data_IF_861891899727
#
_entry.id   IF_861891899727
#
_cell.length_a   1.000
_cell.length_b   1.000
_cell.length_c   1.000
_cell.angle_alpha   90.00
_cell.angle_beta   90.00
_cell.angle_gamma   90.00
#
_symmetry.space_group_name_H-M   'P 1'
#
loop_
_entity.id
_entity.type
_entity.pdbx_description
1 polymer ?
#
# COMPACT_ATOMS: atom_id res chain seq x y z
N UNK A 1 -2.69 10.40 18.70
CA UNK A 1 -3.66 10.96 18.04
C UNK A 1 -2.74 10.84 16.06
N UNK A 2 -2.14 9.41 15.96
CA UNK A 2 -1.24 9.49 14.67
C UNK A 2 -1.45 8.17 13.83
N UNK A 3 -2.68 7.62 14.65
CA UNK A 3 -3.38 6.28 13.55
C UNK A 3 -4.31 6.66 12.60
N UNK A 4 -4.84 7.60 11.85
CA UNK A 4 -6.03 8.39 11.00
C UNK A 4 -5.47 8.06 9.90
N UNK A 5 -4.35 8.46 9.77
CA UNK A 5 -3.74 8.25 8.13
C UNK A 5 -3.73 6.56 7.72
N UNK A 6 -4.19 6.01 7.43
CA UNK A 6 -3.78 4.73 6.78
C UNK A 6 -3.90 5.09 5.23
N UNK A 7 -2.89 6.13 5.16
CA UNK A 7 -2.50 6.86 3.68
C UNK A 7 -0.89 7.30 3.01
N UNK A 8 -0.55 6.90 4.75
CA UNK A 8 0.48 7.40 4.16
C UNK A 8 1.75 6.24 3.93
N UNK A 9 2.90 6.11 3.65
CA UNK A 9 3.44 4.90 2.68
C UNK A 9 4.15 4.60 4.13
N UNK A 10 3.61 3.38 4.25
CA UNK A 10 4.17 3.20 5.96
C UNK A 10 6.09 2.99 5.79
N UNK A 11 6.47 2.31 4.74
CA UNK A 11 7.64 2.12 5.26
C UNK A 11 8.94 2.97 5.52
N UNK A 12 8.75 4.47 4.47
CA UNK A 12 9.68 5.41 4.48
C UNK A 12 9.20 6.23 6.30
N UNK A 13 8.31 6.13 6.73
CA UNK A 13 7.63 6.81 7.85
C UNK A 13 8.17 6.07 9.27
N UNK A 14 8.15 4.53 8.95
CA UNK A 14 8.57 4.03 9.77
C UNK A 14 10.24 3.76 9.69
N UNK A 15 10.24 4.10 9.08
CA UNK A 15 11.99 3.96 8.48
C UNK A 15 12.53 5.23 9.30
N UNK A 16 12.03 6.46 9.29
CA UNK A 16 12.19 7.18 9.68
C UNK A 16 12.00 7.23 11.47
N UNK A 17 10.89 7.18 11.87
CA UNK A 17 10.77 6.68 13.41
C UNK A 17 11.55 5.73 13.72
N UNK A 18 12.47 4.59 13.12
CA UNK A 18 12.96 3.56 13.78
C UNK A 18 14.52 4.23 14.11
N UNK A 19 15.13 5.49 12.75
CA UNK A 19 16.12 6.23 13.08
C UNK A 19 15.97 7.10 14.12
N UNK A 20 14.75 7.76 14.06
CA UNK A 20 15.32 8.56 15.36
C UNK A 20 14.64 8.06 17.07
N UNK A 21 14.30 6.89 16.75
CA UNK A 21 14.48 6.26 18.11
C UNK A 21 15.81 5.72 17.74
N UNK A 22 16.65 5.09 16.99
CA UNK A 22 17.90 5.11 17.52
C UNK A 22 18.81 6.04 17.75
N UNK A 23 18.59 6.91 17.22
CA UNK A 23 19.44 8.24 17.27
C UNK A 23 19.02 8.68 18.76
N UNK A 24 17.91 8.50 19.64
CA UNK A 24 17.92 9.20 21.02
C UNK A 24 18.23 7.79 21.89
N UNK A 25 18.37 6.90 21.55
CA UNK A 25 19.58 5.49 22.11
C UNK A 25 20.96 5.98 21.73
N UNK A 26 21.25 6.95 21.21
CA UNK A 26 22.78 6.94 20.83
C UNK A 26 23.43 5.98 20.00
N UNK A 27 22.73 5.14 19.52
CA UNK A 27 22.46 3.84 18.24
C UNK A 27 23.26 2.86 19.77
N UNK A 28 23.31 2.57 20.61
CA UNK A 28 23.48 1.73 22.09
C UNK A 28 23.06 0.45 21.54
N UNK A 29 21.78 0.15 20.76
CA UNK A 29 21.79 -1.54 20.80
C UNK A 29 21.22 -1.35 18.86
N UNK A 30 20.99 -0.54 18.01
CA UNK A 30 20.65 -0.52 16.65
C UNK A 30 21.17 0.24 16.29
N UNK A 31 22.82 -0.78 15.70
CA UNK A 31 24.39 0.43 14.90
C UNK A 31 23.60 0.01 13.51
N UNK A 32 24.35 0.64 12.89
CA UNK A 32 24.26 0.88 11.47
C UNK A 32 24.12 -0.28 10.35
N UNK A 33 24.28 -1.47 10.64
CA UNK A 33 24.25 -2.68 9.98
C UNK A 33 22.80 -3.02 9.94
N UNK A 34 22.09 -2.63 11.40
CA UNK A 34 20.56 -2.66 11.18
C UNK A 34 19.72 -1.68 10.59
N UNK A 35 20.00 -0.26 10.82
CA UNK A 35 19.72 0.76 9.84
C UNK A 35 19.72 0.20 7.86
N UNK A 36 21.11 -0.57 7.91
CA UNK A 36 21.28 -0.57 5.92
C UNK A 36 20.02 -1.70 5.89
N UNK A 37 20.21 -2.70 6.80
CA UNK A 37 19.15 -3.70 6.47
C UNK A 37 17.38 -3.15 6.32
N UNK A 38 17.07 -2.71 6.94
CA UNK A 38 15.80 -1.70 7.47
C UNK A 38 15.37 -0.86 6.07
N UNK A 39 16.47 -0.03 5.63
CA UNK A 39 16.62 0.91 4.83
C UNK A 39 16.67 0.09 3.18
N UNK A 40 17.23 -1.05 2.95
CA UNK A 40 17.08 -2.14 1.86
C UNK A 40 15.35 -2.63 1.94
N UNK A 41 14.83 -2.97 3.40
CA UNK A 41 13.14 -3.70 3.23
C UNK A 41 12.60 -2.64 2.75
N UNK A 42 12.84 -1.15 3.60
CA UNK A 42 11.88 -0.35 2.59
C UNK A 42 11.28 0.29 1.24
N UNK A 43 13.26 -0.20 0.44
CA UNK A 43 13.45 0.19 -1.05
C UNK A 43 12.49 -1.51 -1.29
N UNK A 44 12.14 -2.38 -0.90
CA UNK A 44 11.66 -3.46 -1.03
C UNK A 44 10.33 -3.04 -0.84
N UNK A 45 9.77 -2.54 -0.26
CA UNK A 45 7.80 -2.24 -0.41
C UNK A 45 7.80 -1.52 -1.44
N UNK A 46 8.75 -0.71 -1.65
CA UNK A 46 8.61 0.10 -3.49
C UNK A 46 7.97 -0.59 -4.00
N UNK A 47 9.08 -1.75 -4.25
CA UNK A 47 9.21 -2.57 -5.74
C UNK A 47 8.25 -3.96 -5.23
N UNK A 48 7.58 -3.91 -3.83
CA UNK A 48 6.16 -4.92 -3.82
C UNK A 48 5.49 -4.12 -4.01
N UNK A 49 4.97 -2.97 -3.48
CA UNK A 49 3.89 -1.84 -4.00
C UNK A 49 3.75 -1.71 -6.01
N UNK A 50 4.73 -1.48 -6.10
CA UNK A 50 4.78 -1.09 -7.51
C UNK A 50 4.28 -2.92 -8.33
N UNK A 51 4.80 -4.16 -8.04
CA UNK A 51 4.16 -5.20 -8.47
C UNK A 51 3.14 -5.29 -8.19
N UNK A 52 2.38 -5.07 -6.72
CA UNK A 52 1.22 -5.36 -6.41
C UNK A 52 -0.05 -4.77 -7.04
N UNK A 53 0.55 -3.48 -7.18
CA UNK A 53 -0.49 -2.78 -8.34
C UNK A 53 -0.60 -3.21 -9.22
N UNK A 54 0.35 -3.13 -10.42
CA UNK A 54 0.63 -3.74 -11.52
C UNK A 54 -0.10 -5.26 -11.48
N UNK A 55 0.52 -5.97 -10.93
CA UNK A 55 -0.47 -7.59 -10.66
C UNK A 55 -1.79 -7.23 -10.57
N UNK A 56 -2.06 -6.05 -9.51
CA UNK A 56 -3.91 -6.26 -9.25
C UNK A 56 -4.37 -5.51 -10.69
N UNK A 57 -4.09 -4.49 -11.49
CA UNK A 57 -4.63 -4.02 -12.52
C UNK A 57 -4.53 -4.99 -13.77
N UNK A 58 -3.35 -5.94 -13.94
CA UNK A 58 -3.11 -6.23 -15.38
C UNK A 58 -3.61 -8.00 -15.36
N UNK A 59 -3.98 -8.81 -14.23
CA UNK A 59 -5.09 -9.93 -13.81
C UNK A 59 -5.79 -9.77 -14.55
N UNK A 60 -6.60 -8.85 -14.19
CA UNK A 60 -8.27 -8.62 -14.25
C UNK A 60 -8.89 -7.73 -15.83
N UNK A 61 -7.78 -7.62 -16.60
CA UNK A 61 -7.47 -7.06 -17.78
C UNK A 61 -8.34 -5.47 -17.86
N UNK A 62 -7.77 -4.62 -16.67
CA UNK A 62 -8.22 -3.60 -16.51
C UNK A 62 -7.85 -2.47 -17.79
N UNK A 63 -8.36 -1.61 -18.26
CA UNK A 63 -8.33 -0.94 -19.03
C UNK A 63 -7.21 0.54 -18.22
N UNK A 64 -6.95 1.38 -19.49
CA UNK A 64 -5.41 2.73 -18.36
C UNK A 64 -7.03 3.53 -17.78
N UNK A 65 -7.85 3.56 -18.38
CA UNK A 65 -9.16 4.31 -17.80
C UNK A 65 -9.60 3.52 -16.67
N UNK A 66 -9.70 2.59 -16.45
CA UNK A 66 -10.34 1.83 -15.49
C UNK A 66 -9.20 2.00 -14.47
N UNK A 67 -7.94 2.08 -14.33
CA UNK A 67 -7.32 2.50 -13.31
C UNK A 67 -7.18 3.75 -13.05
N UNK A 68 -6.99 4.56 -13.80
CA UNK A 68 -7.19 6.24 -13.66
C UNK A 68 -8.43 6.34 -12.84
N UNK A 69 -9.48 5.45 -12.92
CA UNK A 69 -11.08 5.85 -12.51
C UNK A 69 -10.61 5.03 -11.17
N UNK A 70 -10.33 4.10 -10.92
CA UNK A 70 -9.66 3.57 -9.73
C UNK A 70 -9.43 4.18 -8.66
N UNK A 71 -8.21 4.62 -9.36
CA UNK A 71 -7.17 5.96 -8.80
C UNK A 71 -8.23 7.03 -8.04
N UNK A 72 -8.39 7.81 -9.07
CA UNK A 72 -9.03 9.04 -8.68
C UNK A 72 -10.50 8.62 -7.61
N UNK A 73 -11.09 7.12 -7.93
CA UNK A 73 -12.30 6.95 -7.08
C UNK A 73 -11.31 6.25 -5.40
N UNK A 74 -10.19 6.15 -5.38
CA UNK A 74 -9.42 5.20 -3.94
C UNK A 74 -9.41 7.02 -3.38
N UNK A 75 -8.99 8.03 -3.46
CA UNK A 75 -8.81 9.66 -3.55
C UNK A 75 -9.76 9.89 -2.56
N UNK A 76 -11.18 9.53 -3.77
CA UNK A 76 -12.18 10.55 -3.26
C UNK A 76 -12.72 9.62 -1.77
N UNK A 77 -12.68 8.26 -2.05
CA UNK A 77 -13.18 7.26 -0.93
C UNK A 77 -12.29 7.39 -0.06
N UNK A 78 -11.10 7.76 0.17
CA UNK A 78 -10.63 8.20 1.42
C UNK A 78 -11.53 9.42 2.49
N UNK A 79 -12.29 10.21 1.90
CA UNK A 79 -13.31 11.46 2.65
C UNK A 79 -14.57 10.68 3.17
N UNK A 80 -14.40 9.10 2.69
CA UNK A 80 -15.75 8.35 3.25
C UNK A 80 -15.61 7.62 4.33
N UNK A 81 -14.28 6.94 4.56
CA UNK A 81 -13.50 6.25 5.36
C UNK A 81 -13.28 4.99 4.80
N UNK A 82 -13.40 3.98 5.49
CA UNK A 82 -13.31 2.31 5.61
C UNK A 82 -14.03 2.01 4.45
N UNK A 83 -15.56 2.48 4.35
CA UNK A 83 -15.88 1.83 3.34
C UNK A 83 -15.97 2.38 2.04
N UNK A 84 -15.58 3.74 2.36
CA UNK A 84 -15.49 4.50 0.60
C UNK A 84 -13.59 4.01 0.24
N UNK A 85 -12.55 3.95 1.24
CA UNK A 85 -11.48 2.78 0.77
C UNK A 85 -11.50 1.72 -0.05
N UNK A 86 -12.26 1.25 0.23
CA UNK A 86 -12.98 0.08 -0.54
C UNK A 86 -14.00 -0.05 -1.62
N UNK A 87 -14.90 0.77 -1.40
CA UNK A 87 -15.96 0.88 -2.35
C UNK A 87 -15.65 1.77 -3.56
N UNK A 88 -14.62 3.09 -3.17
CA UNK A 88 -14.03 4.07 -4.28
C UNK A 88 -13.43 3.52 -5.41
N UNK A 89 -12.42 2.91 -4.99
CA UNK A 89 -11.49 2.35 -6.08
C UNK A 89 -12.48 1.23 -7.26
N UNK A 90 -13.32 0.51 -6.38
CA UNK A 90 -14.38 -0.11 -7.22
C UNK A 90 -15.11 0.77 -8.48
N UNK A 91 -15.76 1.46 -7.20
CA UNK A 91 -16.90 2.19 -8.02
C UNK A 91 -15.68 3.23 -9.82
N UNK A 92 -14.81 3.77 -8.66
CA UNK A 92 -13.85 4.50 -10.20
C UNK A 92 -13.44 3.82 -11.25
N UNK A 93 -12.98 2.35 -11.03
CA UNK A 93 -12.84 1.22 -11.86
C UNK A 93 -13.95 0.89 -13.03
N UNK A 94 -15.20 0.93 -12.42
CA UNK A 94 -16.43 0.28 -13.22
C UNK A 94 -16.68 1.50 -14.46
N UNK A 95 -16.23 2.99 -13.54
CA UNK A 95 -16.66 3.95 -14.08
C UNK A 95 -16.12 4.15 -14.96
N UNK A 96 -14.62 4.17 -14.60
CA UNK A 96 -13.51 4.35 -16.04
C UNK A 96 -13.32 3.11 -16.74
N UNK A 97 -13.83 1.63 -16.65
CA UNK A 97 -13.69 1.24 -18.10
C UNK A 97 -15.17 1.27 -18.66
N UNK A 98 -16.12 1.29 -18.19
CA UNK A 98 -17.43 1.48 -18.67
C UNK A 98 -17.11 3.19 -19.59
N UNK A 99 -16.41 3.98 -19.47
CA UNK A 99 -16.17 5.13 -20.28
C UNK A 99 -14.52 5.08 -21.49
N UNK A 100 -14.46 3.62 -21.53
CA UNK A 100 -13.57 3.03 -22.26
C UNK A 100 -14.16 2.12 -23.07
N UNK A 101 -14.69 0.93 -22.70
CA UNK A 101 -15.94 0.12 -23.55
C UNK A 101 -17.03 0.06 -23.00
N UNK A 102 -18.21 0.16 -23.69
CA UNK A 102 -19.36 0.23 -22.70
C UNK A 102 -20.14 -1.83 -22.78
N UNK A 103 -18.86 -1.96 -22.08
CA UNK A 103 -18.92 -3.43 -22.19
C UNK A 103 -19.18 -3.92 -20.07
N UNK A 104 -20.95 -4.16 -19.84
CA UNK A 104 -20.73 -4.32 -18.30
C UNK A 104 -20.10 -5.54 -17.58
N UNK A 105 -19.82 -6.62 -18.40
CA UNK A 105 -18.82 -7.58 -18.20
C UNK A 105 -17.36 -7.58 -17.73
N UNK A 106 -16.84 -6.80 -18.50
CA UNK A 106 -15.52 -6.23 -18.50
C UNK A 106 -15.66 -5.13 -17.29
N UNK A 107 -16.13 -4.59 -17.51
CA UNK A 107 -16.77 -2.90 -16.31
C UNK A 107 -16.25 -3.37 -14.78
N UNK A 108 -17.27 -4.67 -14.61
CA UNK A 108 -17.54 -5.51 -13.47
C UNK A 108 -16.56 -6.15 -13.25
N UNK A 109 -15.18 -6.81 -13.89
CA UNK A 109 -14.69 -7.96 -13.80
C UNK A 109 -13.12 -6.80 -13.68
N UNK A 110 -12.90 -5.15 -14.12
CA UNK A 110 -12.14 -4.35 -14.03
C UNK A 110 -12.41 -4.03 -12.26
N UNK A 111 -13.67 -3.51 -11.93
CA UNK A 111 -14.10 -3.17 -10.89
C UNK A 111 -13.40 -4.14 -9.52
N UNK A 112 -13.82 -5.59 -9.58
CA UNK A 112 -13.39 -6.06 -8.50
C UNK A 112 -11.99 -6.48 -8.78
N UNK A 113 -11.37 -6.28 -10.10
CA UNK A 113 -10.12 -6.78 -9.89
C UNK A 113 -8.93 -5.34 -9.27
N UNK A 114 -9.60 -3.91 -9.49
CA UNK A 114 -9.62 -2.99 -8.44
C UNK A 114 -9.05 -3.11 -7.06
N UNK A 115 -10.63 -3.51 -6.68
CA UNK A 115 -10.41 -3.77 -5.29
C UNK A 115 -9.71 -5.00 -4.42
N UNK A 116 -9.45 -6.03 -5.43
CA UNK A 116 -8.65 -6.99 -5.10
C UNK A 116 -6.92 -6.86 -5.11
N UNK A 117 -6.60 -5.84 -6.39
CA UNK A 117 -5.51 -5.37 -6.40
C UNK A 117 -5.12 -4.25 -4.86
N UNK A 118 -5.96 -3.53 -4.94
CA UNK A 118 -5.94 -2.84 -3.43
C UNK A 118 -5.84 -3.69 -2.26
N UNK A 119 -7.05 -4.94 -2.01
CA UNK A 119 -6.90 -5.36 -0.69
C UNK A 119 -5.47 -6.26 -0.87
N UNK A 120 -5.07 -6.76 -2.12
CA UNK A 120 -3.60 -7.19 -1.76
C UNK A 120 -2.63 -6.30 -1.64
N UNK A 121 -2.29 -5.11 -2.38
CA UNK A 121 -1.35 -4.31 -1.67
C UNK A 121 -1.16 -3.89 -0.26
N UNK A 122 -2.96 -3.93 0.26
CA UNK A 122 -3.00 -3.01 1.88
C UNK A 122 -2.34 -4.96 2.48
N UNK A 123 -2.55 -6.11 2.16
CA UNK A 123 -2.31 -7.03 2.79
C UNK A 123 -0.68 -7.11 2.46
N UNK A 124 0.09 -7.28 1.72
CA UNK A 124 1.06 -7.29 1.87
C UNK A 124 2.25 -5.62 2.47
N UNK A 125 1.42 -4.90 2.47
CA UNK A 125 1.94 -3.43 3.09
C UNK A 125 1.96 -3.89 4.47
N UNK A 126 0.89 -4.73 5.52
CA UNK A 126 0.92 -5.10 6.83
C UNK A 126 1.73 -6.19 6.80
N UNK A 127 1.78 -7.11 5.68
CA UNK A 127 2.76 -8.23 6.15
C UNK A 127 4.16 -7.59 6.49
N UNK A 128 4.81 -7.03 5.72
CA UNK A 128 6.35 -5.55 5.54
C UNK A 128 6.10 -4.76 7.11
N UNK A 129 5.11 -4.43 7.59
CA UNK A 129 4.94 -3.76 8.68
C UNK A 129 5.03 -4.50 9.62
N UNK A 130 4.53 -5.37 9.66
CA UNK A 130 4.35 -6.56 10.81
C UNK A 130 5.83 -6.84 10.74
N UNK A 131 6.81 -7.64 9.43
CA UNK A 131 8.31 -8.18 9.57
C UNK A 131 8.70 -7.15 10.36
N UNK A 132 8.91 -5.81 9.41
CA UNK A 132 9.77 -4.69 9.95
C UNK A 132 9.82 -4.71 11.95
N UNK A 133 8.49 -4.71 12.33
CA UNK A 133 8.48 -4.59 13.55
C UNK A 133 8.72 -5.48 14.29
N UNK A 134 9.00 -6.34 14.06
CA UNK A 134 9.40 -8.09 14.55
C UNK A 134 10.87 -8.19 14.29
N UNK A 135 11.51 -7.71 13.59
CA UNK A 135 13.32 -7.68 13.47
C UNK A 135 13.51 -6.51 14.78
N UNK A 136 12.95 -5.12 14.21
CA UNK A 136 13.19 -4.71 15.71
C UNK A 136 12.90 -4.56 16.92
N UNK A 137 12.01 -5.30 17.32
CA UNK A 137 11.89 -5.85 18.75
C UNK A 137 12.54 -6.95 19.00
N UNK A 138 12.99 -8.05 17.91
CA UNK A 138 14.25 -9.07 17.81
C UNK A 138 15.40 -8.19 18.35
N UNK A 139 15.78 -7.55 17.57
CA UNK A 139 17.16 -6.38 17.54
C UNK A 139 17.35 -6.20 18.90
N UNK A 140 16.23 -5.18 19.58
CA UNK A 140 16.32 -4.26 20.71
C UNK A 140 16.06 -5.03 22.04
N UNK A 141 16.09 -6.90 22.05
CA UNK A 141 15.47 -7.17 23.17
C UNK A 141 16.19 -8.81 23.19
N UNK A 142 17.67 -8.39 22.24
CA UNK A 142 18.98 -9.52 22.76
C UNK A 142 19.96 -8.64 22.13
#
# INVERSE_FOLDING_TARGET
MGLVFPALPGAPILYAGLFVAAWAEDFAYVGATTLIVLGIMTILTYAFDFLAGAFGAKRFGASRRAVIGATLGAIVGIFFGIPGILLGPFIGAVLGELSNRPNLKAAGLAGIGATLGLALGVAAKLTMAFAMLGIFVIVRFM
#
